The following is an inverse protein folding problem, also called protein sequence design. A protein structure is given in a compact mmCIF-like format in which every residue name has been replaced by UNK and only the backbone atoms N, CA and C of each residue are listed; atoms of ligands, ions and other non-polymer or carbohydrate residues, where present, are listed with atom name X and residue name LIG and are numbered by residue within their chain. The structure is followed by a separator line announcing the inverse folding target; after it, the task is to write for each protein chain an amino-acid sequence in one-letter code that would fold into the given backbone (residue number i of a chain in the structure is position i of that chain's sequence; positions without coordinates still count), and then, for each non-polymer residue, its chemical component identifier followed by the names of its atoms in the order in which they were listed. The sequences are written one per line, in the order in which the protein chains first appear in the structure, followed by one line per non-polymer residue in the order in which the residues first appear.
data_IF_550520299755
#
_entry.id   IF_550520299755
#
_cell.length_a   1.000
_cell.length_b   1.000
_cell.length_c   1.000
_cell.angle_alpha   90.00
_cell.angle_beta   90.00
_cell.angle_gamma   90.00
#
_symmetry.space_group_name_H-M   'P 1'
#
loop_
_entity.id
_entity.type
_entity.pdbx_description
1 polymer ?
#
# COMPACT_ATOMS: atom_id res chain seq x y z
N UNK A 1 5.46 13.01 6.64
CA UNK A 1 4.42 12.56 6.32
C UNK A 1 4.01 12.04 5.20
N UNK A 2 4.45 11.20 4.73
CA UNK A 2 4.01 10.31 3.64
C UNK A 2 2.75 10.71 3.01
N UNK A 3 2.46 11.24 1.87
CA UNK A 3 1.56 11.66 1.42
C UNK A 3 1.67 10.97 0.05
N UNK A 4 0.61 10.53 0.05
CA UNK A 4 -0.25 9.42 -1.20
C UNK A 4 -1.39 10.30 -1.57
N UNK A 5 -1.22 10.64 -2.96
CA UNK A 5 -1.75 11.36 -4.01
C UNK A 5 -2.60 10.65 -4.43
N UNK A 6 -3.71 10.44 -4.53
CA UNK A 6 -5.21 9.83 -5.27
C UNK A 6 -4.63 10.47 -7.03
N UNK A 7 -3.91 9.67 -8.07
CA UNK A 7 -4.26 10.02 -9.42
C UNK A 7 -5.97 9.85 -9.89
N UNK A 8 -6.42 10.69 -9.33
CA UNK A 8 -7.60 11.45 -10.41
C UNK A 8 -8.60 9.88 -11.61
N UNK A 9 -8.33 8.88 -10.84
CA UNK A 9 -9.97 7.68 -11.56
C UNK A 9 -9.80 7.35 -12.87
N UNK A 10 -8.84 6.88 -13.55
CA UNK A 10 -9.06 6.72 -14.91
C UNK A 10 -7.42 5.56 -15.09
N UNK A 11 -6.35 6.11 -14.03
CA UNK A 11 -5.20 4.97 -14.62
C UNK A 11 -4.37 5.03 -13.15
N UNK A 12 -4.04 3.79 -12.41
CA UNK A 12 -3.67 3.77 -11.06
C UNK A 12 -1.88 3.97 -11.50
N UNK A 13 -1.91 5.03 -11.27
CA UNK A 13 -0.39 5.94 -10.85
C UNK A 13 -0.46 6.42 -9.37
N UNK A 14 0.84 5.86 -8.52
CA UNK A 14 0.99 6.59 -7.58
C UNK A 14 2.00 7.34 -7.25
N UNK A 15 2.01 8.43 -6.74
CA UNK A 15 3.42 9.21 -6.88
C UNK A 15 3.92 9.34 -5.63
N UNK A 16 5.07 9.02 -5.22
CA UNK A 16 5.70 9.34 -4.03
C UNK A 16 6.48 10.38 -3.94
N UNK A 17 6.66 11.05 -3.48
CA UNK A 17 7.06 12.62 -2.86
C UNK A 17 7.95 12.92 -2.04
N UNK A 18 9.08 12.46 -2.05
CA UNK A 18 10.46 12.26 -1.14
C UNK A 18 10.68 13.65 -0.25
N UNK A 19 9.99 13.14 1.10
CA UNK A 19 9.80 14.12 2.12
C UNK A 19 11.30 13.69 2.86
N UNK A 20 11.48 15.09 3.34
CA UNK A 20 13.27 15.34 4.01
C UNK A 20 13.47 14.40 4.73
N UNK A 21 12.24 13.10 5.13
CA UNK A 21 12.78 12.62 6.47
C UNK A 21 13.14 11.36 6.19
N UNK A 22 12.78 10.88 4.81
CA UNK A 22 13.69 9.54 4.11
C UNK A 22 14.99 9.56 3.93
N UNK A 23 15.29 11.08 3.98
CA UNK A 23 16.72 11.69 3.08
C UNK A 23 17.98 10.46 3.32
N UNK A 24 17.62 9.82 5.20
CA UNK A 24 18.27 8.35 5.38
C UNK A 24 18.03 7.30 5.15
N UNK A 25 17.21 6.94 4.30
CA UNK A 25 16.22 5.54 4.15
C UNK A 25 16.47 5.53 2.70
N UNK A 26 17.48 4.05 2.29
CA UNK A 26 16.98 3.81 0.91
C UNK A 26 15.90 2.69 0.63
N UNK A 27 14.98 3.41 -0.01
CA UNK A 27 13.68 2.83 -0.83
C UNK A 27 13.88 2.36 -2.25
N UNK A 28 13.98 0.99 -1.89
CA UNK A 28 14.08 -0.24 -3.15
C UNK A 28 12.72 -0.28 -3.42
N UNK A 29 12.31 -0.59 -4.46
CA UNK A 29 11.16 -0.73 -5.21
C UNK A 29 11.39 -2.55 -5.24
N UNK A 30 10.32 -3.42 -4.44
CA UNK A 30 10.45 -4.91 -4.41
C UNK A 30 9.74 -5.26 -5.49
N UNK A 31 8.15 -4.99 -5.60
CA UNK A 31 7.25 -5.50 -6.03
C UNK A 31 6.13 -4.29 -6.28
N UNK A 32 6.10 -4.10 -7.54
CA UNK A 32 4.69 -3.51 -8.36
C UNK A 32 4.28 -4.20 -9.08
N UNK A 33 3.37 -4.81 -9.50
CA UNK A 33 1.80 -4.81 -9.61
C UNK A 33 0.91 -3.81 -10.29
N UNK A 34 -0.17 -4.11 -11.58
CA UNK A 34 -0.55 -3.21 -11.64
C UNK A 34 -1.96 -2.64 -10.52
N UNK A 35 -1.81 -3.09 -9.49
CA UNK A 35 -2.89 -2.80 -8.54
C UNK A 35 -2.08 -2.96 -7.27
N UNK A 36 -0.28 -2.74 -7.30
CA UNK A 36 0.02 -2.63 -5.88
C UNK A 36 1.20 -1.86 -6.39
N UNK A 37 1.76 -1.21 -5.25
CA UNK A 37 3.53 -0.27 -5.24
C UNK A 37 3.85 -0.84 -4.35
N UNK A 38 5.31 -1.70 -3.62
CA UNK A 38 5.89 -1.75 -2.38
C UNK A 38 7.03 -1.28 -2.62
N UNK A 39 7.30 -0.35 -1.62
CA UNK A 39 8.33 -0.05 -1.18
C UNK A 39 8.96 -0.93 -0.10
N UNK A 40 10.28 -1.29 0.50
CA UNK A 40 11.37 -1.29 1.29
C UNK A 40 11.90 -0.28 2.27
N UNK A 41 12.02 -0.21 3.10
CA UNK A 41 12.55 1.14 3.91
C UNK A 41 13.17 0.51 5.03
N UNK A 42 14.32 0.66 4.44
CA UNK A 42 15.40 -0.19 5.65
C UNK A 42 16.38 1.08 6.36
N UNK A 43 16.21 0.85 7.92
CA UNK A 43 16.80 2.05 8.81
C UNK A 43 17.57 1.41 9.97
N UNK A 44 18.28 2.32 10.95
CA UNK A 44 18.73 1.26 11.99
C UNK A 44 17.96 0.01 12.70
N UNK A 45 16.70 0.45 12.82
CA UNK A 45 15.58 -0.36 13.42
C UNK A 45 15.45 -1.41 12.64
N UNK A 46 15.60 -2.06 11.65
CA UNK A 46 15.65 -2.93 10.43
C UNK A 46 14.78 -2.27 9.20
N UNK A 47 13.97 -2.98 8.92
CA UNK A 47 13.44 -3.55 7.04
C UNK A 47 12.01 -2.94 7.58
N UNK A 48 11.19 -2.00 7.26
CA UNK A 48 9.47 -2.33 6.95
C UNK A 48 9.29 -2.24 5.57
N UNK A 49 8.34 -2.57 5.71
CA UNK A 49 7.78 -2.54 4.12
C UNK A 49 6.55 -1.49 3.82
N UNK A 50 6.23 -1.06 2.96
CA UNK A 50 5.25 -0.16 2.56
C UNK A 50 4.38 -0.23 1.36
N UNK A 51 3.36 -0.62 1.01
CA UNK A 51 2.60 -0.97 0.24
C UNK A 51 1.43 0.10 0.06
N UNK A 52 0.96 0.65 -1.08
CA UNK A 52 0.13 1.17 -1.72
C UNK A 52 -0.85 -0.18 -2.56
N UNK A 53 -2.47 -0.44 -2.40
CA UNK A 53 -3.00 -1.63 -2.78
C UNK A 53 -3.89 -0.59 -3.45
N UNK A 54 -4.62 -1.17 -4.79
CA UNK A 54 -5.71 -0.81 -5.14
C UNK A 54 -6.76 -2.10 -5.32
N UNK A 55 -8.14 -2.31 -4.94
CA UNK A 55 -8.48 -3.35 -4.16
C UNK A 55 -9.48 -3.08 -5.75
N UNK A 56 -9.58 -4.05 -7.32
CA UNK A 56 -10.89 -3.80 -7.85
C UNK A 56 -11.92 -4.31 -7.25
N UNK A 57 -13.13 -3.46 -7.50
CA UNK A 57 -14.85 -4.09 -6.89
C UNK A 57 -14.71 -5.34 -7.87
N UNK A 58 -14.21 -5.65 -8.75
CA UNK A 58 -14.78 -7.04 -9.69
C UNK A 58 -14.09 -7.85 -9.05
N UNK A 59 -13.07 -7.68 -8.12
CA UNK A 59 -12.63 -8.92 -7.44
C UNK A 59 -12.56 -9.68 -6.14
N UNK A 60 -12.12 -10.74 -5.43
CA UNK A 60 -12.78 -11.49 -4.43
C UNK A 60 -11.53 -10.92 -3.21
N UNK A 61 -11.93 -10.28 -2.30
CA UNK A 61 -11.13 -9.60 -1.22
C UNK A 61 -11.22 -10.56 0.03
N UNK A 62 -10.22 -10.61 0.89
CA UNK A 62 -8.42 -9.81 0.52
C UNK A 62 -8.11 -11.00 -0.91
N UNK A 63 -7.53 -9.70 -2.13
CA UNK A 63 -7.04 -10.25 -3.71
C UNK A 63 -5.56 -11.13 -2.50
N UNK A 64 -5.31 -12.38 -3.61
CA UNK A 64 -4.10 -13.03 -3.30
C UNK A 64 -2.74 -12.30 -3.46
N UNK A 65 -2.80 -10.73 -4.45
CA UNK A 65 -1.72 -9.95 -4.27
C UNK A 65 -1.55 -9.65 -2.47
N UNK A 66 -2.49 -8.36 -1.90
CA UNK A 66 -2.56 -8.61 -0.73
C UNK A 66 -2.52 -9.66 0.20
N UNK A 67 -2.52 -10.39 0.24
CA UNK A 67 -2.20 -12.12 0.75
C UNK A 67 -0.75 -12.47 0.87
N UNK A 68 -0.50 -12.07 -0.28
CA UNK A 68 1.26 -12.18 -0.47
C UNK A 68 2.46 -11.29 0.07
N UNK A 69 1.64 -10.32 0.30
CA UNK A 69 2.18 -8.66 1.07
C UNK A 69 2.56 -9.23 2.39
N UNK A 70 1.67 -9.53 2.88
CA UNK A 70 1.14 -9.82 4.34
C UNK A 70 2.28 -10.83 4.96
N UNK A 71 2.50 -11.82 3.73
CA UNK A 71 3.23 -13.37 4.08
C UNK A 71 5.02 -12.97 3.99
N UNK A 72 5.25 -11.53 3.34
CA UNK A 72 6.69 -11.65 3.15
C UNK A 72 7.24 -10.59 4.17
N UNK A 73 6.53 -9.64 4.54
CA UNK A 73 7.20 -9.43 5.88
C UNK A 73 6.41 -9.45 7.57
N UNK A 74 6.93 -9.38 8.32
CA UNK A 74 6.72 -9.36 10.11
C UNK A 74 6.52 -7.98 10.04
N UNK A 75 6.82 -6.97 9.52
CA UNK A 75 6.86 -5.59 9.49
C UNK A 75 6.38 -4.82 8.51
N UNK A 76 5.43 -4.99 8.07
CA UNK A 76 4.28 -3.62 7.20
C UNK A 76 3.53 -2.60 7.26
N UNK A 77 3.41 -1.89 6.25
CA UNK A 77 2.17 -0.97 6.37
C UNK A 77 1.21 -0.90 4.95
N UNK A 78 0.24 -1.60 5.08
CA UNK A 78 -0.10 -1.15 3.65
C UNK A 78 -1.66 -0.53 4.03
N UNK A 79 -1.30 0.55 3.10
CA UNK A 79 -2.74 1.34 2.31
C UNK A 79 -3.32 0.81 1.25
N UNK A 80 -4.86 0.78 1.25
CA UNK A 80 -5.69 0.42 0.44
C UNK A 80 -6.82 1.26 0.45
N UNK A 81 -6.88 1.24 -1.39
CA UNK A 81 -8.16 1.60 -1.74
C UNK A 81 -8.98 0.18 -1.84
N UNK A 82 -9.79 -0.22 -0.35
CA UNK A 82 -10.33 -1.76 -0.81
C UNK A 82 -11.62 -1.68 -1.60
N UNK A 83 -11.87 -0.27 -2.03
CA UNK A 83 -13.98 -0.45 -2.65
C UNK A 83 -14.37 -1.82 -1.90
N UNK A 84 -14.53 -1.55 -0.83
CA UNK A 84 -14.85 -2.30 0.47
C UNK A 84 -15.63 -1.85 1.51
N UNK A 85 -16.45 -2.11 2.32
CA UNK A 85 -17.35 -1.21 3.45
C UNK A 85 -16.96 -2.34 4.31
N UNK A 86 -16.49 -1.76 5.83
CA UNK A 86 -16.20 -2.83 6.79
C UNK A 86 -16.57 -1.43 7.85
N UNK A 87 -17.27 -1.98 8.97
CA UNK A 87 -17.38 -0.84 10.41
C UNK A 87 -16.45 -0.96 11.26
N UNK A 88 -15.63 -1.91 10.95
CA UNK A 88 -14.07 -1.57 11.43
C UNK A 88 -13.18 -0.53 11.31
N UNK A 89 -13.46 0.22 9.97
CA UNK A 89 -12.60 1.40 9.70
C UNK A 89 -14.03 2.29 8.99
N UNK A 90 -15.27 2.57 9.46
CA UNK A 90 -16.13 3.60 10.03
C UNK A 90 -16.99 3.77 8.89
N UNK A 91 -17.11 2.53 8.03
CA UNK A 91 -18.28 2.59 6.54
C UNK A 91 -19.45 2.16 7.86
N UNK A 92 -21.13 2.34 7.23
CA UNK A 92 -22.23 2.42 8.14
C UNK A 92 -22.40 0.63 7.75
N UNK A 93 -21.63 0.05 6.94
CA UNK A 93 -22.39 -1.39 6.56
C UNK A 93 -20.93 -2.49 6.02
N UNK A 94 -21.40 -3.90 6.21
CA UNK A 94 -20.24 -4.84 5.42
C UNK A 94 -20.51 -5.10 4.14
N UNK A 95 -19.25 -5.36 2.75
CA UNK A 95 -20.11 -6.09 2.04
C UNK A 95 -18.27 -6.95 1.23
#
# INVERSE_FOLDING_TARGET
MIQFSNMDGSGGGSQLTKSSILSSYTGTLDLSDENTTTINVEGSSGKIMFTAAYLSHDADIPTEAVRKLVMLSDRFIIGADANARHTCWGSTGIN
#
